data_IF_012013023318
#
_entry.id   IF_012013023318
#
_cell.length_a   1.000
_cell.length_b   1.000
_cell.length_c   1.000
_cell.angle_alpha   90.00
_cell.angle_beta   90.00
_cell.angle_gamma   90.00
#
_symmetry.space_group_name_H-M   'P 1'
#
loop_
_entity.id
_entity.type
_entity.pdbx_description
1 polymer ?
#
# COMPACT_ATOMS: atom_id res chain seq x y z
N UNK A 1 9.57 -1.29 -20.22
CA UNK A 1 9.84 -2.93 -20.21
C UNK A 1 8.81 -2.99 -21.64
N UNK A 2 8.74 -4.25 -21.91
CA UNK A 2 7.75 -4.54 -23.22
C UNK A 2 6.32 -5.30 -22.51
N UNK A 3 4.99 -4.62 -23.25
CA UNK A 3 3.93 -5.29 -23.11
C UNK A 3 3.85 -6.96 -23.39
N UNK A 4 4.16 -7.63 -22.31
CA UNK A 4 3.62 -9.15 -22.71
C UNK A 4 3.72 -10.11 -21.65
N UNK A 5 2.79 -10.88 -21.86
CA UNK A 5 2.43 -11.46 -20.73
C UNK A 5 3.23 -12.22 -19.47
N UNK A 6 4.60 -12.57 -20.18
CA UNK A 6 5.82 -13.09 -19.04
C UNK A 6 6.33 -11.60 -18.14
N UNK A 7 6.04 -10.90 -18.79
CA UNK A 7 6.66 -9.52 -17.86
C UNK A 7 5.55 -9.40 -17.10
N UNK A 8 4.18 -9.00 -17.46
CA UNK A 8 2.60 -8.94 -16.55
C UNK A 8 2.78 -10.36 -15.39
N UNK A 9 3.23 -11.45 -15.61
CA UNK A 9 3.16 -12.70 -14.75
C UNK A 9 4.42 -12.62 -13.36
N UNK A 10 5.09 -11.61 -14.26
CA UNK A 10 6.93 -11.92 -12.91
C UNK A 10 6.66 -10.57 -12.03
N UNK A 11 5.62 -9.70 -12.63
CA UNK A 11 5.15 -8.33 -11.91
C UNK A 11 4.08 -8.87 -10.82
N UNK A 12 3.20 -9.57 -11.30
CA UNK A 12 2.06 -10.06 -10.48
C UNK A 12 2.97 -10.84 -9.39
N UNK A 13 3.71 -11.95 -9.56
CA UNK A 13 4.37 -12.36 -8.57
C UNK A 13 4.90 -11.77 -7.84
N UNK A 14 6.00 -10.89 -7.87
CA UNK A 14 6.47 -10.07 -7.29
C UNK A 14 5.61 -9.66 -6.82
N UNK A 15 4.29 -8.80 -6.97
CA UNK A 15 3.31 -8.07 -6.85
C UNK A 15 3.03 -9.25 -5.24
N UNK A 16 2.87 -10.19 -5.59
CA UNK A 16 1.75 -11.33 -4.84
C UNK A 16 2.67 -11.68 -3.38
N UNK A 17 4.01 -11.90 -3.79
CA UNK A 17 5.10 -12.13 -2.78
C UNK A 17 5.51 -10.94 -1.87
N UNK A 18 5.57 -9.81 -2.34
CA UNK A 18 5.98 -8.34 -1.85
C UNK A 18 5.07 -8.22 -1.23
N UNK A 19 3.55 -8.10 -0.71
CA UNK A 19 2.35 -8.13 -0.01
C UNK A 19 2.17 -8.85 1.02
N UNK A 20 2.47 -10.39 0.92
CA UNK A 20 2.32 -11.38 1.78
C UNK A 20 3.67 -11.19 2.72
N UNK A 21 5.10 -10.87 2.39
CA UNK A 21 6.01 -10.67 2.87
C UNK A 21 5.99 -9.47 3.51
N UNK A 22 5.31 -8.22 3.38
CA UNK A 22 5.07 -6.94 4.23
C UNK A 22 4.13 -7.02 4.99
N UNK A 23 3.01 -8.09 4.92
CA UNK A 23 2.31 -8.49 6.27
C UNK A 23 2.91 -9.00 7.78
N UNK A 24 3.59 -10.34 6.87
CA UNK A 24 4.53 -11.34 7.63
C UNK A 24 5.70 -10.61 8.58
N UNK A 25 6.24 -9.46 8.25
CA UNK A 25 7.00 -8.62 8.82
C UNK A 25 6.59 -7.59 9.28
N UNK A 26 5.52 -7.02 8.81
CA UNK A 26 4.62 -6.11 9.57
C UNK A 26 4.31 -5.64 11.18
N UNK A 27 4.71 -6.60 11.80
CA UNK A 27 4.78 -6.64 12.96
C UNK A 27 5.93 -5.88 13.87
N UNK A 28 7.19 -6.46 13.12
CA UNK A 28 8.22 -5.57 13.62
C UNK A 28 8.32 -4.29 12.88
N UNK A 29 8.23 -3.07 14.38
CA UNK A 29 8.56 -2.02 14.07
C UNK A 29 9.48 -1.42 14.20
N UNK A 30 10.36 -0.34 13.54
CA UNK A 30 11.33 0.05 12.85
C UNK A 30 11.27 1.88 13.03
N UNK A 31 12.35 2.15 14.40
CA UNK A 31 12.41 3.35 14.25
C UNK A 31 13.42 3.64 13.34
N UNK A 32 12.95 5.10 12.74
CA UNK A 32 13.91 5.93 12.08
C UNK A 32 14.75 6.78 12.75
N UNK A 33 15.07 6.76 13.78
CA UNK A 33 15.84 7.21 14.55
C UNK A 33 15.63 9.09 14.72
N UNK A 34 14.56 9.36 14.25
CA UNK A 34 13.99 10.73 14.30
C UNK A 34 12.81 10.91 15.29
N UNK A 35 13.33 11.67 16.28
CA UNK A 35 12.56 12.44 17.55
C UNK A 35 11.70 13.54 17.22
N UNK A 36 10.23 14.16 17.15
CA UNK A 36 9.63 15.11 17.50
C UNK A 36 9.09 15.19 19.43
N UNK A 37 9.97 16.21 19.45
CA UNK A 37 9.92 16.16 20.77
C UNK A 37 9.82 14.84 21.64
N UNK A 38 8.52 14.51 22.62
CA UNK A 38 8.97 13.22 23.30
C UNK A 38 8.08 11.99 22.39
N UNK A 39 7.50 12.42 21.26
CA UNK A 39 7.54 11.28 19.57
C UNK A 39 8.37 10.61 19.10
N UNK A 40 8.73 9.02 19.24
CA UNK A 40 9.93 8.80 18.19
C UNK A 40 9.07 8.18 16.96
N UNK A 41 9.33 8.80 15.96
CA UNK A 41 9.14 8.03 15.03
C UNK A 41 9.33 7.17 14.30
N UNK A 42 8.14 5.85 14.13
CA UNK A 42 8.87 4.49 13.54
C UNK A 42 8.45 3.98 12.66
N UNK A 43 7.95 2.97 12.14
CA UNK A 43 7.30 2.74 10.99
C UNK A 43 7.52 0.86 10.67
N UNK A 44 6.00 0.11 10.18
CA UNK A 44 6.28 -1.11 10.19
C UNK A 44 7.54 -1.46 9.18
N UNK A 45 8.05 -2.75 9.87
CA UNK A 45 8.94 -3.23 9.07
C UNK A 45 8.71 -3.52 7.51
N UNK A 46 7.30 -3.92 7.24
CA UNK A 46 6.47 -4.20 5.73
C UNK A 46 6.30 -2.95 5.58
N UNK A 47 7.13 -1.83 5.46
CA UNK A 47 6.92 -0.61 4.34
C UNK A 47 7.99 -0.49 3.62
N UNK A 48 9.06 -1.12 3.87
CA UNK A 48 10.08 -1.14 2.81
C UNK A 48 9.74 -2.20 1.95
N UNK A 49 9.10 -3.49 1.74
CA UNK A 49 8.72 -4.29 0.80
C UNK A 49 7.31 -4.13 0.38
N UNK A 50 6.54 -2.93 0.84
CA UNK A 50 5.35 -2.69 0.31
C UNK A 50 5.49 -1.44 -0.52
N UNK A 51 6.71 -0.84 -0.80
CA UNK A 51 7.43 -0.09 -1.80
C UNK A 51 7.53 -0.96 -3.33
N UNK A 52 7.86 -1.97 -3.20
CA UNK A 52 7.31 -2.55 -4.19
C UNK A 52 6.59 -3.11 -4.95
N UNK A 53 5.48 -3.02 -4.27
CA UNK A 53 3.63 -3.13 -4.70
C UNK A 53 3.23 -2.05 -5.32
N UNK A 54 4.06 -0.78 -5.06
CA UNK A 54 3.73 0.20 -5.52
C UNK A 54 3.99 0.56 -6.81
N UNK A 55 5.70 0.15 -6.52
CA UNK A 55 6.09 0.46 -8.39
C UNK A 55 5.37 -0.78 -9.11
N UNK A 56 5.19 -1.96 -8.93
CA UNK A 56 4.97 -3.14 -9.66
C UNK A 56 3.26 -2.49 -10.28
N UNK A 57 2.64 -1.94 -9.36
CA UNK A 57 1.18 -1.56 -9.22
C UNK A 57 1.33 -0.31 -10.68
N UNK A 58 1.79 0.56 -10.14
CA UNK A 58 1.69 2.02 -11.37
C UNK A 58 2.60 1.47 -12.61
N UNK A 59 3.62 0.19 -12.80
CA UNK A 59 4.57 0.05 -14.29
C UNK A 59 3.08 -1.12 -14.39
N UNK A 60 2.16 -1.73 -14.11
CA UNK A 60 1.50 -2.08 -14.57
C UNK A 60 -0.59 -1.10 -15.16
N UNK A 61 -0.25 -0.43 -14.06
CA UNK A 61 -1.85 0.59 -14.61
C UNK A 61 -0.93 0.91 -15.77
N UNK A 62 -0.03 1.59 -16.21
CA UNK A 62 0.72 2.24 -17.03
C UNK A 62 0.75 1.63 -18.37
N UNK A 63 1.56 0.22 -18.78
CA UNK A 63 1.89 -0.48 -19.55
C UNK A 63 0.01 -1.64 -20.29
N UNK A 64 -0.34 -1.67 -19.03
CA UNK A 64 -1.15 -2.68 -18.93
C UNK A 64 -2.72 -2.44 -19.07
N UNK A 65 -3.02 -1.09 -18.28
CA UNK A 65 -4.32 -0.49 -17.78
C UNK A 65 -4.63 -0.53 -16.79
N UNK A 66 -5.54 0.14 -16.31
CA UNK A 66 -6.22 0.34 -14.88
C UNK A 66 -7.07 -0.80 -14.12
N UNK A 67 -7.48 -1.53 -15.25
CA UNK A 67 -7.95 -3.45 -15.12
C UNK A 67 -7.37 -3.97 -15.29
N UNK A 68 -5.95 -4.28 -15.43
CA UNK A 68 -5.07 -5.27 -14.87
C UNK A 68 -4.48 -5.04 -13.96
N UNK A 69 -4.04 -3.40 -13.64
CA UNK A 69 -3.45 -3.23 -11.75
C UNK A 69 -4.60 -3.86 -10.88
N UNK A 70 -6.14 -3.45 -11.27
CA UNK A 70 -6.99 -3.83 -9.69
C UNK A 70 -7.06 -5.06 -9.96
N UNK A 71 -6.82 -5.64 -10.99
CA UNK A 71 -6.95 -7.78 -10.75
C UNK A 71 -5.47 -8.00 -10.60
N UNK A 72 -3.96 -7.73 -10.54
CA UNK A 72 -3.20 -7.77 -9.30
C UNK A 72 -3.43 -7.93 -8.52
N UNK A 73 -3.85 -6.80 -7.76
CA UNK A 73 -4.31 -6.23 -6.20
C UNK A 73 -5.35 -7.13 -6.08
N UNK A 74 -6.58 -7.61 -6.92
CA UNK A 74 -7.19 -8.82 -6.05
C UNK A 74 -6.07 -10.30 -6.02
N UNK A 75 -5.68 -10.70 -6.91
CA UNK A 75 -4.67 -11.54 -6.48
C UNK A 75 -3.56 -11.65 -5.37
N UNK A 76 -3.15 -9.97 -5.13
CA UNK A 76 -2.15 -9.82 -3.67
C UNK A 76 -3.24 -10.44 -2.59
N UNK A 77 -4.02 -9.99 -2.61
CA UNK A 77 -5.23 -9.93 -1.66
C UNK A 77 -5.78 -11.73 -1.33
N UNK A 78 -6.10 -12.52 -2.57
CA UNK A 78 -6.17 -13.77 -2.50
C UNK A 78 -4.84 -14.59 -1.76
N UNK A 79 -3.84 -14.14 -2.31
CA UNK A 79 -2.22 -14.67 -1.94
C UNK A 79 -2.38 -14.48 -0.20
N UNK A 80 -2.70 -13.03 0.45
CA UNK A 80 -2.61 -12.54 1.62
C UNK A 80 -3.17 -13.74 2.46
N UNK A 81 -4.65 -13.44 2.12
CA UNK A 81 -5.77 -14.66 2.58
C UNK A 81 -5.06 -16.28 2.77
N UNK A 82 -5.06 -16.71 1.54
CA UNK A 82 -4.00 -17.85 1.49
C UNK A 82 -2.84 -17.84 2.69
N UNK A 83 -2.01 -17.25 2.58
CA UNK A 83 -0.42 -16.91 3.46
C UNK A 83 -1.74 -17.57 4.86
N UNK A 84 -2.22 -16.49 5.16
CA UNK A 84 -2.93 -15.82 6.76
C UNK A 84 -3.56 -17.60 7.18
N UNK A 85 -4.22 -17.98 6.13
CA UNK A 85 -5.30 -19.36 6.57
C UNK A 85 -4.30 -20.05 6.92
N UNK A 86 -2.99 -20.31 6.43
CA UNK A 86 -1.72 -21.40 5.82
C UNK A 86 -1.12 -20.96 7.33
N UNK A 87 -0.90 -20.13 7.33
CA UNK A 87 -0.37 -19.75 9.00
C UNK A 87 -1.41 -20.31 10.32
N UNK A 88 -2.58 -19.49 10.37
CA UNK A 88 -3.18 -20.10 11.41
C UNK A 88 -3.34 -21.25 11.45
N UNK A 89 -3.52 -22.48 10.42
CA UNK A 89 -3.86 -23.90 10.51
C UNK A 89 -2.66 -24.87 10.99
N UNK A 90 -1.17 -23.46 10.44
CA UNK A 90 -0.03 -24.65 10.91
C UNK A 90 -0.02 -24.20 12.66
N UNK A 91 -0.32 -22.80 12.76
CA UNK A 91 -0.15 -22.31 14.60
C UNK A 91 -1.52 -23.36 15.49
N UNK A 92 -2.18 -23.90 15.05
CA UNK A 92 -3.14 -25.15 15.19
C UNK A 92 -2.33 -26.09 15.90
N UNK A 93 -1.68 -26.70 15.07
CA UNK A 93 -0.78 -28.23 14.84
C UNK A 93 -0.07 -27.70 16.13
N UNK A 94 0.21 -28.99 16.79
CA UNK A 94 0.90 -29.56 18.16
C UNK A 94 2.60 -29.35 17.28
N UNK A 95 3.46 -28.34 18.00
CA UNK A 95 5.16 -28.31 18.12
C UNK A 95 5.27 -29.05 18.81
N UNK A 96 6.60 -29.72 18.01
CA UNK A 96 7.46 -30.36 19.07
C UNK A 96 8.14 -29.87 19.80
N UNK A 97 8.52 -28.65 19.60
CA UNK A 97 9.75 -27.54 20.37
C UNK A 97 8.22 -26.65 20.76
N UNK A 98 8.83 -26.45 22.45
CA UNK A 98 8.00 -25.38 22.93
C UNK A 98 8.41 -23.59 22.71
N UNK A 99 9.61 -23.34 22.29
CA UNK A 99 10.36 -22.49 22.03
C UNK A 99 10.19 -22.07 20.79
N UNK A 100 9.87 -22.82 19.56
CA UNK A 100 9.83 -22.06 18.80
C UNK A 100 8.49 -21.95 18.41
N UNK A 101 7.52 -22.92 19.37
CA UNK A 101 6.17 -22.75 19.23
C UNK A 101 5.73 -21.21 19.90
N UNK A 102 6.23 -21.23 20.29
CA UNK A 102 6.39 -19.60 21.90
C UNK A 102 6.84 -18.14 20.48
N UNK A 103 8.18 -18.39 19.91
CA UNK A 103 8.53 -17.75 19.02
C UNK A 103 7.51 -17.57 18.04
N UNK A 104 7.13 -18.64 17.35
CA UNK A 104 5.64 -18.74 16.37
C UNK A 104 5.00 -18.01 16.40
N UNK A 105 3.94 -18.46 17.34
CA UNK A 105 2.73 -17.41 17.95
C UNK A 105 3.04 -16.02 18.26
N UNK A 106 3.90 -15.73 19.31
CA UNK A 106 4.38 -14.39 19.20
C UNK A 106 4.57 -13.34 17.74
N UNK A 107 5.38 -14.19 16.91
CA UNK A 107 5.42 -13.10 15.24
C UNK A 107 4.66 -13.62 14.19
N UNK A 108 3.89 -15.01 14.12
CA UNK A 108 3.48 -14.88 13.09
C UNK A 108 1.28 -15.07 13.70
N UNK A 109 1.50 -15.36 15.02
CA UNK A 109 0.37 -15.70 15.26
C UNK A 109 -1.23 -14.30 15.46
N UNK A 110 -0.36 -13.33 15.52
CA UNK A 110 -0.83 -12.42 15.37
C UNK A 110 -0.97 -11.33 13.91
N UNK A 111 -0.69 -12.39 12.57
CA UNK A 111 -0.68 -11.62 11.08
C UNK A 111 -1.94 -11.63 11.01
N UNK A 112 -2.82 -12.38 10.80
CA UNK A 112 -4.27 -12.06 10.89
C UNK A 112 -4.91 -10.42 11.55
N UNK A 113 -4.27 -10.11 12.31
CA UNK A 113 -4.76 -8.79 12.73
C UNK A 113 -4.10 -7.68 11.67
N UNK A 114 -2.46 -7.55 11.37
CA UNK A 114 -2.23 -6.80 10.09
C UNK A 114 -3.36 -6.92 8.98
N UNK A 115 -3.68 -8.58 8.54
CA UNK A 115 -4.32 -8.65 7.67
C UNK A 115 -5.74 -8.26 7.13
N UNK A 116 -6.55 -7.94 8.50
CA UNK A 116 -7.46 -7.36 8.70
C UNK A 116 -7.35 -5.71 8.94
N UNK A 117 -6.40 -5.32 8.87
CA UNK A 117 -6.07 -3.86 9.25
C UNK A 117 -5.60 -3.34 8.00
N UNK A 118 -5.16 -4.22 7.23
CA UNK A 118 -5.04 -3.50 5.34
C UNK A 118 -5.75 -3.89 4.33
N UNK A 119 -6.67 -4.92 4.96
CA UNK A 119 -7.75 -4.71 3.94
C UNK A 119 -8.79 -3.78 4.12
N UNK A 120 -8.85 -3.30 5.78
CA UNK A 120 -10.22 -2.48 6.17
C UNK A 120 -9.29 -0.91 5.59
N UNK A 121 -8.14 -0.80 5.75
CA UNK A 121 -7.61 0.44 5.09
C UNK A 121 -7.53 0.39 3.64
N UNK A 122 -6.92 -0.26 2.67
CA UNK A 122 -7.25 -0.36 1.92
C UNK A 122 -9.01 0.35 1.78
N UNK A 123 -9.70 -0.99 1.66
CA UNK A 123 -10.91 -0.33 0.97
C UNK A 123 -11.89 0.73 1.76
N UNK A 124 -11.17 1.38 2.89
CA UNK A 124 -11.97 3.20 3.13
C UNK A 124 -11.21 3.54 2.23
N UNK A 125 -9.70 3.47 2.26
CA UNK A 125 -8.43 4.26 1.47
C UNK A 125 -8.96 4.98 0.04
N UNK A 126 -9.34 3.68 -0.88
CA UNK A 126 -10.10 3.75 -2.39
C UNK A 126 -11.21 4.30 -2.18
N UNK A 127 -12.45 3.79 -1.11
CA UNK A 127 -13.52 4.98 -1.23
C UNK A 127 -13.20 5.82 -1.24
N UNK A 128 -12.45 6.72 -0.41
CA UNK A 128 -12.06 8.08 0.23
C UNK A 128 -11.44 8.74 -1.22
N UNK A 129 -10.57 7.77 -1.64
CA UNK A 129 -9.60 8.10 -2.89
C UNK A 129 -10.64 8.48 -3.96
N UNK A 130 -11.58 7.97 -4.55
CA UNK A 130 -12.88 7.83 -5.75
C UNK A 130 -13.79 9.58 -5.30
N UNK A 131 -13.97 9.28 -3.97
CA UNK A 131 -14.66 10.15 -3.73
C UNK A 131 -14.17 11.53 -4.49
N UNK A 132 -12.88 11.97 -3.52
CA UNK A 132 -12.18 13.01 -3.12
C UNK A 132 -11.70 13.36 -4.97
N UNK A 133 -11.14 12.61 -5.22
CA UNK A 133 -11.21 12.93 -6.98
C UNK A 133 -12.40 13.11 -7.82
N UNK A 134 -13.35 13.02 -7.82
CA UNK A 134 -14.54 13.72 -8.68
C UNK A 134 -14.75 14.72 -7.50
N UNK A 135 -14.84 14.94 -6.70
CA UNK A 135 -14.69 15.91 -5.25
C UNK A 135 -14.64 17.60 -6.45
N UNK A 136 -12.84 17.12 -6.19
CA UNK A 136 -12.13 17.95 -6.52
C UNK A 136 -12.18 18.12 -8.15
N UNK A 137 -12.16 17.31 -8.93
CA UNK A 137 -12.17 17.49 -10.79
C UNK A 137 -13.59 17.91 -10.66
N UNK A 138 -14.75 18.01 -10.26
CA UNK A 138 -16.26 18.62 -10.55
C UNK A 138 -15.95 19.96 -10.09
N UNK A 139 -15.30 20.55 -8.93
CA UNK A 139 -15.23 21.90 -8.25
C UNK A 139 -14.26 22.49 -9.18
N UNK A 140 -13.11 21.80 -10.05
CA UNK A 140 -12.38 22.43 -10.80
C UNK A 140 -12.83 22.76 -12.26
N UNK A 141 -13.59 22.20 -12.71
CA UNK A 141 -14.41 21.81 -13.50
C UNK A 141 -15.48 23.44 -13.40
N UNK A 142 -16.01 23.41 -12.49
CA UNK A 142 -17.27 24.52 -12.18
C UNK A 142 -16.68 25.69 -12.48
N UNK A 143 -15.24 25.87 -11.84
CA UNK A 143 -14.44 27.45 -11.70
C UNK A 143 -13.51 27.40 -12.88
N UNK A 144 -13.76 26.70 -13.95
CA UNK A 144 -12.07 26.98 -14.88
C UNK A 144 -13.18 26.75 -15.81
N UNK A 145 -13.88 25.73 -16.44
CA UNK A 145 -14.61 25.57 -17.76
C UNK A 145 -13.66 24.79 -18.33
N UNK A 146 -12.49 23.97 -18.01
CA UNK A 146 -11.85 23.39 -18.96
C UNK A 146 -11.16 22.30 -17.63
N UNK A 147 -10.74 20.47 -18.69
CA UNK A 147 -10.23 19.88 -17.94
C UNK A 147 -8.93 19.56 -18.55
N UNK A 148 -8.16 21.01 -18.82
CA UNK A 148 -6.78 21.11 -19.23
C UNK A 148 -6.18 21.64 -18.23
N UNK A 149 -5.06 20.55 -17.53
CA UNK A 149 -4.27 21.50 -16.74
C UNK A 149 -4.76 21.55 -15.15
N UNK A 150 -5.82 20.66 -14.92
CA UNK A 150 -6.11 20.80 -13.70
C UNK A 150 -6.08 18.94 -12.80
N UNK A 151 -5.96 18.01 -14.24
CA UNK A 151 -5.35 17.13 -13.80
C UNK A 151 -4.73 16.04 -12.42
N UNK A 152 -3.40 16.99 -12.40
CA UNK A 152 -2.32 17.33 -11.41
C UNK A 152 -3.05 17.26 -9.97
N UNK A 153 -3.89 18.60 -9.90
CA UNK A 153 -4.57 18.73 -8.73
C UNK A 153 -5.22 18.16 -7.97
N UNK A 154 -6.58 16.83 -8.36
CA UNK A 154 -7.41 16.13 -8.50
C UNK A 154 -6.25 14.87 -7.89
N UNK A 155 -5.72 14.20 -9.16
CA UNK A 155 -5.09 13.05 -8.64
C UNK A 155 -4.26 13.20 -7.50
N UNK A 156 -3.19 14.17 -7.13
CA UNK A 156 -2.30 14.00 -6.04
C UNK A 156 -2.88 14.49 -4.77
N UNK A 157 -4.26 15.80 -5.20
CA UNK A 157 -5.00 16.19 -3.69
C UNK A 157 -5.85 14.65 -3.06
N UNK A 158 -6.31 13.91 -4.27
CA UNK A 158 -6.91 12.44 -3.70
C UNK A 158 -5.82 11.66 -3.27
N UNK A 159 -5.12 11.18 -3.89
CA UNK A 159 -3.67 10.19 -3.44
C UNK A 159 -3.24 10.61 -1.58
N UNK A 160 -3.20 11.80 -1.63
CA UNK A 160 -2.17 12.19 -0.86
C UNK A 160 -3.42 12.10 0.61
N UNK A 161 -4.71 12.54 0.70
CA UNK A 161 -5.51 12.58 1.56
C UNK A 161 -5.71 10.89 1.63
N UNK A 162 -5.77 10.26 0.63
CA UNK A 162 -6.49 8.85 0.82
C UNK A 162 -5.40 7.87 1.85
N UNK A 163 -3.62 8.29 0.99
CA UNK A 163 -2.47 8.00 2.01
C UNK A 163 -2.67 7.95 3.82
N UNK A 164 -3.29 9.22 3.95
CA UNK A 164 -3.61 9.56 5.64
C UNK A 164 -4.16 8.53 6.17
N UNK A 165 -5.86 8.92 5.16
CA UNK A 165 -7.08 7.69 5.87
C UNK A 165 -6.39 5.80 5.77
N UNK A 166 -5.62 5.83 4.71
CA UNK A 166 -4.76 4.38 4.44
C UNK A 166 -3.71 4.15 5.89
N UNK A 167 -3.16 5.01 5.87
CA UNK A 167 -1.67 5.14 7.32
C UNK A 167 -2.82 5.00 8.30
N UNK A 168 -3.48 5.79 8.96
CA UNK A 168 -4.84 6.11 9.96
C UNK A 168 -5.20 4.37 10.65
N UNK A 169 -5.89 4.17 9.62
CA UNK A 169 -6.81 2.60 9.78
C UNK A 169 -5.64 1.45 9.77
N UNK A 170 -4.80 1.53 8.52
CA UNK A 170 -3.88 0.52 9.54
C UNK A 170 -3.24 0.62 10.60
N UNK A 171 -2.69 1.62 10.90
CA UNK A 171 -1.64 1.72 12.29
C UNK A 171 -2.71 1.59 13.15
N UNK A 172 -4.13 2.03 13.65
CA UNK A 172 -5.05 2.24 14.86
C UNK A 172 -5.44 0.41 14.53
N UNK A 173 -5.71 -0.15 13.47
CA UNK A 173 -6.30 -1.69 13.71
C UNK A 173 -5.21 -2.79 14.11
N UNK A 174 -3.92 -2.40 13.15
CA UNK A 174 -2.69 -3.49 13.47
C UNK A 174 -2.20 -3.04 14.76
N UNK A 175 -1.86 -1.56 15.35
CA UNK A 175 -1.01 -1.49 16.15
C UNK A 175 -2.05 -1.71 17.35
N UNK A 176 -2.75 -0.27 17.19
CA UNK A 176 -3.66 0.30 17.80
C UNK A 176 -4.66 -0.88 19.13
N UNK A 177 -5.51 -1.60 18.08
CA UNK A 177 -6.33 -2.51 18.98
C UNK A 177 -5.36 -4.26 18.95
N UNK A 178 -4.73 -4.15 17.74
CA UNK A 178 -3.79 -5.94 17.54
C UNK A 178 -3.06 -5.80 18.60
N UNK A 179 -2.28 -4.86 18.66
CA UNK A 179 -1.24 -4.77 20.32
C UNK A 179 -1.34 -3.92 20.91
N UNK A 180 -2.96 -3.85 21.12
CA UNK A 180 -3.09 -2.99 22.86
C UNK A 180 -2.64 -1.79 22.70
N UNK A 181 -1.89 -1.16 21.74
CA UNK A 181 -1.44 0.68 22.06
C UNK A 181 -2.24 1.69 21.93
N UNK A 182 -3.40 1.18 22.05
CA UNK A 182 -4.19 2.45 22.12
C UNK A 182 -4.67 2.33 23.69
N UNK A 183 -4.39 1.47 24.27
CA UNK A 183 -5.21 1.39 25.83
C UNK A 183 -4.08 2.05 26.32
N UNK A 184 -2.96 1.92 26.40
CA UNK A 184 -1.99 2.81 26.89
C UNK A 184 -1.38 3.66 26.69
N UNK A 185 -1.16 5.13 27.65
CA UNK A 185 -0.70 6.79 27.27
C UNK A 185 0.40 6.24 26.45
N UNK A 186 1.88 5.38 26.64
CA UNK A 186 2.97 5.29 26.11
C UNK A 186 2.47 4.55 24.55
N UNK A 187 1.47 3.36 24.62
CA UNK A 187 1.48 3.37 23.52
C UNK A 187 0.65 3.94 22.31
N UNK A 188 -0.22 5.10 22.71
CA UNK A 188 -0.99 5.99 22.01
C UNK A 188 0.35 7.12 21.55
N UNK A 189 1.22 7.74 22.40
CA UNK A 189 2.32 8.26 21.54
C UNK A 189 2.98 7.59 20.60
N UNK A 190 3.43 5.97 20.32
CA UNK A 190 3.98 5.33 19.47
C UNK A 190 3.20 5.01 18.41
N UNK A 191 2.30 4.68 18.59
CA UNK A 191 1.26 5.07 17.43
C UNK A 191 0.89 6.10 16.74
N UNK A 192 0.97 7.29 17.26
CA UNK A 192 0.77 8.37 16.91
C UNK A 192 2.52 8.56 16.11
N UNK A 193 3.44 8.16 16.29
CA UNK A 193 4.82 8.50 15.83
C UNK A 193 4.70 7.32 14.82
N UNK A 194 4.28 6.15 15.16
CA UNK A 194 3.85 5.31 13.73
C UNK A 194 3.13 5.77 12.88
N UNK A 195 2.05 6.60 13.02
CA UNK A 195 1.58 6.67 11.74
C UNK A 195 1.99 7.75 10.84
N UNK A 196 2.77 8.76 11.62
CA UNK A 196 3.56 9.96 11.34
C UNK A 196 4.48 9.43 10.28
N UNK A 197 5.79 8.74 10.69
CA UNK A 197 6.51 8.28 10.10
C UNK A 197 6.43 6.97 9.06
N UNK A 198 5.31 6.36 9.17
CA UNK A 198 4.70 5.41 8.29
C UNK A 198 4.46 6.65 7.41
N UNK A 199 3.83 7.22 6.83
CA UNK A 199 3.40 8.81 6.23
C UNK A 199 4.20 9.28 5.45
N UNK A 200 5.45 9.73 6.76
CA UNK A 200 6.97 10.22 5.69
C UNK A 200 7.61 9.39 4.85
N UNK A 201 7.41 7.82 5.31
CA UNK A 201 8.28 6.94 4.83
C UNK A 201 7.87 6.52 3.41
N UNK A 202 6.60 6.39 3.05
CA UNK A 202 5.18 6.32 1.91
C UNK A 202 5.88 7.37 1.03
N UNK A 203 5.88 8.46 1.47
CA UNK A 203 6.19 9.75 0.33
C UNK A 203 7.57 9.88 0.10
N UNK A 204 8.47 9.33 1.10
CA UNK A 204 9.47 9.49 0.22
C UNK A 204 9.74 8.52 -0.34
N UNK A 205 8.94 7.13 -0.03
CA UNK A 205 9.09 5.89 -1.11
C UNK A 205 8.33 6.35 -2.26
N UNK A 206 7.27 6.81 -2.47
CA UNK A 206 7.06 7.45 -3.67
C UNK A 206 7.34 8.35 -4.64
N UNK A 207 8.67 9.39 -3.99
CA UNK A 207 10.01 10.10 -4.51
C UNK A 207 11.02 9.25 -5.28
N UNK A 208 11.44 8.07 -4.62
CA UNK A 208 12.34 7.29 -4.71
C UNK A 208 11.74 6.26 -5.83
N UNK A 209 10.45 5.89 -6.20
CA UNK A 209 9.73 4.75 -6.88
C UNK A 209 9.37 5.27 -8.33
N UNK A 210 9.65 7.14 -8.65
CA UNK A 210 9.61 8.03 -9.78
C UNK A 210 10.46 7.71 -10.39
N UNK A 211 12.13 7.78 -10.66
CA UNK A 211 12.63 7.06 -11.57
C UNK A 211 12.98 5.63 -12.21
N UNK A 212 12.66 5.00 -11.40
CA UNK A 212 12.08 3.70 -11.47
C UNK A 212 10.96 3.55 -12.35
N UNK A 213 10.02 3.98 -11.70
CA UNK A 213 8.59 4.04 -13.04
C UNK A 213 9.38 4.59 -14.23
N UNK A 214 9.66 5.91 -14.06
CA UNK A 214 10.14 6.22 -15.82
C UNK A 214 11.25 5.39 -16.26
N UNK A 215 12.28 4.76 -15.73
CA UNK A 215 13.20 3.74 -16.31
C UNK A 215 12.36 2.54 -16.57
N UNK A 216 11.19 2.03 -16.37
CA UNK A 216 10.50 0.61 -16.93
C UNK A 216 8.94 1.20 -17.75
N UNK A 217 8.87 2.37 -17.57
CA UNK A 217 7.89 2.65 -18.54
C UNK A 217 8.34 3.33 -20.03
N UNK A 218 9.65 4.04 -19.98
CA UNK A 218 9.79 4.71 -20.64
C UNK A 218 10.03 4.40 -22.59
N UNK A 219 9.44 2.87 -22.83
CA UNK A 219 9.55 2.51 -24.14
C UNK A 219 7.86 2.29 -24.65
N UNK A 220 6.73 2.33 -23.77
CA UNK A 220 5.51 2.68 -23.68
C UNK A 220 4.34 3.66 -23.83
N UNK A 221 5.05 4.57 -23.01
CA UNK A 221 4.92 5.86 -23.53
C UNK A 221 4.24 6.58 -24.74
N UNK A 222 5.43 6.54 -25.50
CA UNK A 222 5.50 6.89 -26.64
C UNK A 222 4.09 6.32 -27.74
N UNK A 223 3.11 4.99 -27.03
CA UNK A 223 1.98 4.24 -27.97
C UNK A 223 0.63 4.91 -27.41
N UNK A 224 1.13 4.95 -25.93
CA UNK A 224 -0.51 5.40 -25.50
C UNK A 224 -0.87 7.03 -26.10
N UNK A 225 0.09 7.83 -26.27
CA UNK A 225 -0.09 8.94 -26.69
C UNK A 225 -1.20 8.78 -28.15
N UNK A 226 -0.83 8.06 -29.08
CA UNK A 226 -1.22 8.07 -30.14
C UNK A 226 -2.40 7.23 -30.10
N UNK A 227 -3.00 6.07 -29.26
CA UNK A 227 -4.24 6.23 -29.01
C UNK A 227 -5.40 6.51 -27.89
N UNK A 228 -4.90 7.51 -27.20
CA UNK A 228 -5.63 9.17 -26.99
C UNK A 228 -5.82 9.73 -27.55
N UNK A 229 -4.86 9.98 -28.75
CA UNK A 229 -5.58 11.13 -30.11
C UNK A 229 -6.34 10.28 -30.91
N UNK A 230 -6.53 9.32 -30.73
CA UNK A 230 -7.08 8.56 -31.90
C UNK A 230 -8.58 8.16 -31.68
N UNK A 231 -8.52 8.46 -30.43
CA UNK A 231 -10.33 7.70 -29.17
C UNK A 231 -10.69 9.25 -28.98
N UNK A 232 -9.77 10.36 -29.13
CA UNK A 232 -10.27 12.21 -29.03
C UNK A 232 -10.77 12.51 -30.75
N UNK A 233 -10.96 12.03 -31.69
CA UNK A 233 -11.08 12.41 -32.58
C UNK A 233 -12.11 11.27 -33.72
N UNK A 234 -12.70 10.48 -33.06
CA UNK A 234 -14.11 9.93 -32.92
C UNK A 234 -15.12 10.51 -32.35
#
# INVERSE_FOLDING_TARGET
MKKTDKNYSILLTLFVISIVIANVVGSRTITTGIHLGPITLSTSGGAITYAVTFLCTDIVGEIWGRKKAQNMVFFGFVGQIFATIAIILTGWCRAVDPVIDGAYQTLLGQNWVFVIGSLCAYYASQSWDVFVFHKIRDAYIRKHGDVKGGRWIWNNGSTCTSQIIDTAIYAFISFGLGLGWAFTPEGRMNLIGMMIGQYLLKACLALADTPFFYFFTRREVTNHGNEYQENAAC
#
